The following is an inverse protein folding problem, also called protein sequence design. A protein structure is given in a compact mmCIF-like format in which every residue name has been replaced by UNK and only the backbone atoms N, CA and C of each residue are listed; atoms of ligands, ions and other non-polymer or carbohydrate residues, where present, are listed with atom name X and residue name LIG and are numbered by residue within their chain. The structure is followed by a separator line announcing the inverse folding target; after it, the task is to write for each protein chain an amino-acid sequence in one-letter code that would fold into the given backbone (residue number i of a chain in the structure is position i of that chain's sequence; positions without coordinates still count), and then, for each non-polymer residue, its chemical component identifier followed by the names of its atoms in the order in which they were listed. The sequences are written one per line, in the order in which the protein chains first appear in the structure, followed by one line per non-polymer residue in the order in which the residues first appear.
data_IF_047674555599
#
_entry.id   IF_047674555599
#
_cell.length_a   1.000
_cell.length_b   1.000
_cell.length_c   1.000
_cell.angle_alpha   90.00
_cell.angle_beta   90.00
_cell.angle_gamma   90.00
#
_symmetry.space_group_name_H-M   'P 1'
#
loop_
_entity.id
_entity.type
_entity.pdbx_description
1 polymer ?
#
# COMPACT_ATOMS: atom_id res chain seq x y z
N UNK A 1 12.52 -16.64 -19.97
CA UNK A 1 10.74 -15.99 -19.39
C UNK A 1 10.62 -16.31 -18.28
N UNK A 2 10.48 -17.32 -17.58
CA UNK A 2 10.23 -17.60 -16.37
C UNK A 2 10.82 -16.98 -15.52
N UNK A 3 12.23 -16.96 -15.18
CA UNK A 3 13.19 -16.31 -14.42
C UNK A 3 13.08 -14.36 -13.69
N UNK A 4 12.46 -13.67 -15.34
CA UNK A 4 12.09 -12.58 -15.58
C UNK A 4 10.90 -11.92 -14.51
N UNK A 5 9.91 -12.84 -14.60
CA UNK A 5 8.99 -13.17 -13.72
C UNK A 5 9.05 -12.91 -12.72
N UNK A 6 9.92 -14.01 -12.17
CA UNK A 6 10.20 -13.88 -10.43
C UNK A 6 11.12 -13.26 -9.48
N UNK A 7 11.81 -11.99 -10.83
CA UNK A 7 12.89 -10.92 -10.49
C UNK A 7 11.89 -10.12 -10.17
N UNK A 8 10.87 -9.71 -10.75
CA UNK A 8 9.80 -8.68 -10.61
C UNK A 8 8.66 -9.18 -9.46
N UNK A 9 8.38 -10.40 -9.32
CA UNK A 9 7.69 -10.45 -7.82
C UNK A 9 8.68 -10.17 -6.44
N UNK A 10 9.64 -10.37 -6.51
CA UNK A 10 10.58 -9.94 -5.58
C UNK A 10 11.20 -8.86 -5.47
N UNK A 11 11.00 -7.90 -6.63
CA UNK A 11 10.90 -6.37 -6.08
C UNK A 11 9.31 -5.97 -5.69
N UNK A 12 8.58 -6.73 -6.37
CA UNK A 12 7.50 -5.87 -5.37
C UNK A 12 6.55 -6.39 -4.00
N UNK A 13 7.41 -7.56 -3.56
CA UNK A 13 7.53 -8.37 -2.30
C UNK A 13 8.46 -7.28 -1.43
N UNK A 14 9.24 -6.99 -1.79
CA UNK A 14 10.43 -5.96 -1.58
C UNK A 14 10.20 -4.49 -0.73
N UNK A 15 9.03 -3.98 -2.27
CA UNK A 15 8.54 -2.82 -2.14
C UNK A 15 7.53 -2.84 -0.53
N UNK A 16 7.15 -4.06 -0.76
CA UNK A 16 5.91 -4.00 0.20
C UNK A 16 6.42 -4.20 1.82
N UNK A 17 7.65 -4.87 1.89
CA UNK A 17 8.73 -5.41 3.22
C UNK A 17 9.16 -3.68 3.46
N UNK A 18 9.69 -2.74 2.41
CA UNK A 18 10.41 -1.71 2.50
C UNK A 18 10.13 -0.68 3.35
N UNK A 19 8.51 -0.29 3.71
CA UNK A 19 7.93 0.36 4.20
C UNK A 19 6.95 -0.18 5.46
N UNK A 20 7.98 -1.49 6.30
CA UNK A 20 7.58 -2.13 7.34
C UNK A 20 8.56 -1.82 8.60
N UNK A 21 9.23 -1.22 8.55
CA UNK A 21 10.62 -1.16 8.98
C UNK A 21 11.59 0.53 9.42
N UNK A 22 10.22 1.25 9.57
CA UNK A 22 11.27 2.90 9.68
C UNK A 22 10.53 3.53 10.96
N UNK A 23 9.10 2.65 11.50
CA UNK A 23 9.22 3.29 13.15
C UNK A 23 8.37 1.98 13.69
N UNK A 24 9.35 2.10 14.78
CA UNK A 24 8.18 1.35 16.56
C UNK A 24 7.59 2.01 16.71
N UNK A 25 6.57 2.63 16.08
CA UNK A 25 4.90 2.79 15.91
C UNK A 25 3.84 1.20 15.50
N UNK A 26 3.29 1.19 16.45
CA UNK A 26 2.26 0.40 15.96
C UNK A 26 0.84 1.01 15.41
N UNK A 27 1.01 0.83 14.29
CA UNK A 27 -0.03 1.02 13.33
C UNK A 27 -1.08 0.36 13.28
N UNK A 28 -2.90 0.66 13.66
CA UNK A 28 -3.87 -0.33 13.58
C UNK A 28 -4.02 -0.73 12.30
N UNK A 29 -3.79 0.43 11.25
CA UNK A 29 -3.70 0.23 9.53
C UNK A 29 -3.04 1.01 9.07
N UNK A 30 -2.89 0.40 7.60
CA UNK A 30 -1.98 1.54 6.70
C UNK A 30 -2.97 1.67 5.78
N UNK A 31 -3.33 3.15 4.99
CA UNK A 31 -4.02 3.37 4.55
C UNK A 31 -3.26 3.84 2.98
N UNK A 32 -3.27 3.22 1.64
CA UNK A 32 -2.80 3.62 0.42
C UNK A 32 -3.46 4.46 -0.62
N UNK A 33 -3.07 5.56 -0.55
CA UNK A 33 -3.33 6.60 -1.54
C UNK A 33 -2.60 6.60 -2.98
N UNK A 34 -3.86 6.37 -4.25
CA UNK A 34 -3.05 6.61 -5.55
C UNK A 34 -4.35 7.20 -6.14
N UNK A 35 -3.76 7.92 -7.15
CA UNK A 35 -4.56 8.47 -8.78
C UNK A 35 -5.27 6.81 -9.17
N UNK A 36 -4.59 6.10 -9.59
CA UNK A 36 -5.15 4.91 -10.71
C UNK A 36 -5.53 3.47 -9.26
N UNK A 37 -5.51 3.97 -7.91
CA UNK A 37 -6.24 3.16 -6.84
C UNK A 37 -7.74 3.27 -7.94
N UNK A 38 -8.49 2.18 -7.24
CA UNK A 38 -9.93 1.68 -6.84
C UNK A 38 -10.96 2.41 -6.16
N UNK A 39 -10.04 3.52 -5.40
CA UNK A 39 -11.19 4.41 -4.87
C UNK A 39 -11.92 3.43 -3.69
N UNK A 40 -11.78 2.32 -2.99
CA UNK A 40 -12.52 1.98 -2.30
C UNK A 40 -12.20 1.47 -0.88
N UNK A 41 -11.09 0.81 0.14
CA UNK A 41 -10.63 0.63 1.21
C UNK A 41 -9.86 1.15 1.71
N UNK A 42 -8.58 1.22 0.95
CA UNK A 42 -7.64 2.10 0.83
C UNK A 42 -6.65 0.43 1.00
N UNK A 43 -6.76 -0.62 1.94
CA UNK A 43 -6.02 -1.20 2.58
C UNK A 43 -4.57 -2.09 1.73
N UNK A 44 -5.32 -1.92 0.36
CA UNK A 44 -4.12 -2.38 -0.60
C UNK A 44 -3.61 -1.17 -1.67
N UNK A 45 -2.29 -1.31 -2.67
CA UNK A 45 -2.63 -1.01 -3.53
C UNK A 45 -3.52 -0.53 -4.54
N UNK A 46 -4.36 -1.63 -4.96
CA UNK A 46 -5.03 -2.00 -5.80
C UNK A 46 -6.35 -1.23 -5.23
N UNK A 47 -6.72 -1.47 -3.85
CA UNK A 47 -7.76 -0.61 -2.93
C UNK A 47 -7.22 0.74 -3.07
N UNK A 48 -6.59 1.25 -3.03
CA UNK A 48 -5.84 2.52 -2.75
C UNK A 48 -6.79 3.81 -2.97
N UNK A 49 -6.98 5.00 -1.83
CA UNK A 49 -8.00 5.72 -2.33
C UNK A 49 -7.00 6.23 -3.52
N UNK A 50 -8.10 7.06 -4.00
CA UNK A 50 -7.85 8.43 -5.25
C UNK A 50 -7.29 10.03 -4.49
N UNK A 51 -8.03 9.63 -3.24
CA UNK A 51 -7.90 11.19 -2.48
C UNK A 51 -6.87 10.68 -1.40
N UNK A 52 -6.11 11.73 -1.11
CA UNK A 52 -5.54 12.21 0.69
C UNK A 52 -6.68 12.24 1.67
N UNK A 53 -7.49 13.15 1.12
CA UNK A 53 -8.74 12.96 2.52
C UNK A 53 -9.60 11.95 2.45
N UNK A 54 -9.88 11.00 1.76
CA UNK A 54 -10.09 9.73 1.85
C UNK A 54 -9.50 9.22 3.06
N UNK A 55 -8.31 8.88 2.51
CA UNK A 55 -7.29 7.84 3.61
C UNK A 55 -7.96 8.14 4.99
N UNK A 56 -7.49 9.98 5.44
CA UNK A 56 -7.63 11.04 6.34
C UNK A 56 -9.10 10.47 7.41
N UNK A 57 -9.57 10.37 6.01
CA UNK A 57 -11.51 10.11 6.61
C UNK A 57 -11.05 8.51 7.45
N UNK A 58 -10.89 7.62 6.70
CA UNK A 58 -10.70 6.34 6.95
C UNK A 58 -10.28 6.13 8.85
N UNK A 59 -8.80 7.05 8.78
CA UNK A 59 -8.03 6.28 9.32
C UNK A 59 -8.14 7.49 10.71
N UNK A 60 -9.39 8.08 10.68
CA UNK A 60 -9.87 8.60 11.88
C UNK A 60 -11.44 8.27 12.33
N UNK A 61 -11.83 6.94 12.06
CA UNK A 61 -12.53 5.73 12.94
C UNK A 61 -11.77 4.95 13.82
#
# INVERSE_FOLDING_TARGET
MIGEIERWNKVIERQEDMLGNVESRAYTATFHVSPDGAGTDGLSWRTAFTTVNGALDAAST
#
